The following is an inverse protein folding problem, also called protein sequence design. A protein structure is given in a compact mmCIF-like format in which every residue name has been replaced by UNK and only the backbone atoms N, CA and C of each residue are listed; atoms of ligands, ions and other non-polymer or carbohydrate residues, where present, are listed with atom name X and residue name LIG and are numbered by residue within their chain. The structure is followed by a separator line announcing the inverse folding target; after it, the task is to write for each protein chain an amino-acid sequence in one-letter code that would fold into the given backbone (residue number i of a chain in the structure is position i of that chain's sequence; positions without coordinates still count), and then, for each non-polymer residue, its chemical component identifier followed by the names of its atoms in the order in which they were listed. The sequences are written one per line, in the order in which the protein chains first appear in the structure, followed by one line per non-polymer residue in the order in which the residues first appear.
data_IF_605697637790
#
_entry.id   IF_605697637790
#
_cell.length_a   1.000
_cell.length_b   1.000
_cell.length_c   1.000
_cell.angle_alpha   90.00
_cell.angle_beta   90.00
_cell.angle_gamma   90.00
#
_symmetry.space_group_name_H-M   'P 1'
#
loop_
_entity.id
_entity.type
_entity.pdbx_description
1 polymer ?
#
# COMPACT_ATOMS: atom_id res chain seq x y z
N UNK A 1 7.70 17.52 27.55
CA UNK A 1 7.01 17.20 26.21
C UNK A 1 5.84 18.29 26.04
N UNK A 2 5.88 18.60 25.12
CA UNK A 2 4.76 18.91 24.36
C UNK A 2 3.43 18.16 23.96
N UNK A 3 2.44 18.63 24.04
CA UNK A 3 1.12 17.91 23.75
C UNK A 3 0.95 17.57 22.48
N UNK A 4 1.24 18.52 21.83
CA UNK A 4 1.75 18.36 20.11
C UNK A 4 2.63 17.86 19.69
N UNK A 5 3.71 17.28 20.56
CA UNK A 5 4.23 16.01 19.86
C UNK A 5 4.06 14.88 20.29
N UNK A 6 3.71 14.62 21.50
CA UNK A 6 3.01 13.55 21.62
C UNK A 6 1.62 12.98 20.77
N UNK A 7 0.72 14.10 20.12
CA UNK A 7 -0.07 13.75 19.79
C UNK A 7 0.46 13.22 18.19
N UNK A 8 1.77 14.15 17.14
CA UNK A 8 2.27 13.66 16.22
C UNK A 8 2.83 12.21 16.18
N UNK A 9 3.21 11.69 17.53
CA UNK A 9 3.92 10.25 17.51
C UNK A 9 2.90 9.50 17.38
N UNK A 10 2.02 9.38 18.49
CA UNK A 10 0.82 8.67 18.51
C UNK A 10 0.11 8.36 16.88
N UNK A 11 0.18 9.47 16.34
CA UNK A 11 -0.66 9.62 15.15
C UNK A 11 0.76 8.70 13.92
N UNK A 12 1.85 8.71 14.18
CA UNK A 12 2.94 8.56 13.39
C UNK A 12 2.66 7.11 13.75
N UNK A 13 2.61 6.50 14.92
CA UNK A 13 2.87 5.10 15.17
C UNK A 13 2.08 4.27 14.84
N UNK A 14 0.57 4.63 14.38
CA UNK A 14 -0.71 4.43 14.27
C UNK A 14 -0.72 4.03 12.82
N UNK A 15 -0.33 5.20 11.93
CA UNK A 15 0.05 4.83 10.46
C UNK A 15 1.34 4.19 10.21
N UNK A 16 2.37 3.81 11.24
CA UNK A 16 3.60 2.74 10.93
C UNK A 16 3.31 1.73 11.26
N UNK A 17 2.57 1.23 11.87
CA UNK A 17 1.80 0.06 12.16
C UNK A 17 1.02 -0.70 11.47
N UNK A 18 -0.13 0.16 10.65
CA UNK A 18 -1.05 0.28 9.34
C UNK A 18 -0.10 -0.06 8.43
N UNK A 19 1.05 0.58 7.98
CA UNK A 19 2.11 0.59 6.67
C UNK A 19 2.82 -0.94 7.03
N UNK A 20 3.28 -1.12 8.27
CA UNK A 20 3.67 -2.57 8.32
C UNK A 20 2.97 -3.90 8.06
N UNK A 21 2.27 -3.36 8.47
CA UNK A 21 0.43 -4.56 8.76
C UNK A 21 0.05 -4.48 7.04
N UNK A 22 0.03 -3.98 6.64
CA UNK A 22 -0.47 -3.80 5.11
C UNK A 22 1.01 -4.72 3.98
N UNK A 23 2.14 -4.30 4.29
CA UNK A 23 3.06 -4.69 4.37
C UNK A 23 3.52 -6.70 4.20
N UNK A 24 3.29 -6.64 5.35
CA UNK A 24 2.83 -8.35 5.82
C UNK A 24 1.68 -8.95 5.12
N UNK A 25 0.54 -7.86 5.00
CA UNK A 25 -0.79 -8.68 5.13
C UNK A 25 -0.96 -8.55 2.79
N UNK A 26 0.24 -7.99 2.61
CA UNK A 26 0.81 -8.28 1.11
C UNK A 26 1.21 -9.49 0.69
N UNK A 27 2.45 -9.91 1.71
CA UNK A 27 3.11 -10.65 1.16
C UNK A 27 2.19 -12.24 1.55
N UNK A 28 1.69 -12.53 3.33
CA UNK A 28 0.62 -13.48 3.55
C UNK A 28 -0.45 -14.23 2.90
N UNK A 29 -0.63 -12.81 2.25
CA UNK A 29 -2.13 -13.04 1.73
C UNK A 29 -2.28 -13.72 0.20
N UNK A 30 -2.69 -15.21 0.32
CA UNK A 30 -2.78 -16.54 -0.23
C UNK A 30 -3.23 -15.92 -1.68
N UNK A 31 -4.17 -14.89 -1.79
CA UNK A 31 -5.14 -14.45 -2.90
C UNK A 31 -4.70 -12.70 -3.30
N UNK A 32 -4.15 -12.81 -4.62
CA UNK A 32 -3.93 -12.10 -5.26
C UNK A 32 -5.23 -10.62 -5.00
N UNK A 33 -6.35 -11.06 -4.61
CA UNK A 33 -7.75 -9.60 -4.20
C UNK A 33 -7.09 -9.22 -2.76
N UNK A 34 -6.84 -10.21 -2.00
CA UNK A 34 -6.72 -9.71 -0.37
C UNK A 34 -5.20 -9.00 -0.32
N UNK A 35 -3.86 -9.49 -0.87
CA UNK A 35 -2.69 -8.96 -1.19
C UNK A 35 -3.30 -7.84 -1.94
N UNK A 36 -3.50 -7.22 -2.28
CA UNK A 36 -3.87 -5.74 -3.31
C UNK A 36 -4.66 -4.91 -2.30
N UNK A 37 -5.17 -5.72 -1.71
CA UNK A 37 -6.19 -4.32 -0.73
C UNK A 37 -4.93 -4.09 0.39
N UNK A 38 -4.97 -5.31 0.88
CA UNK A 38 -3.08 -4.68 1.71
C UNK A 38 -2.28 -3.93 1.73
N UNK A 39 -1.79 -3.72 -0.04
CA UNK A 39 -1.33 -2.81 -0.86
C UNK A 39 -1.47 -1.35 -0.35
N UNK A 40 -3.28 -1.26 -0.88
CA UNK A 40 -3.91 0.14 -0.65
C UNK A 40 -3.62 0.55 0.41
N UNK A 41 -3.75 -0.30 1.69
CA UNK A 41 -4.03 -0.01 2.80
C UNK A 41 -2.78 0.67 3.29
N UNK A 42 -1.62 0.26 2.75
CA UNK A 42 -0.40 0.16 2.82
C UNK A 42 0.47 2.19 2.33
N UNK A 43 -0.50 1.64 0.76
CA UNK A 43 -0.18 2.94 0.42
C UNK A 43 -0.72 4.41 0.83
N UNK A 44 -1.80 3.89 1.85
CA UNK A 44 -2.90 4.73 2.14
C UNK A 44 -1.96 5.68 3.34
N UNK A 45 -1.50 4.73 3.89
CA UNK A 45 -0.77 4.98 5.32
C UNK A 45 0.99 5.09 4.63
N UNK A 46 1.39 5.45 3.96
CA UNK A 46 2.14 5.81 3.73
C UNK A 46 2.30 7.21 3.37
N UNK A 47 1.09 7.53 2.89
CA UNK A 47 1.13 9.01 2.29
C UNK A 47 0.58 9.84 3.49
N UNK A 48 -0.49 9.21 4.67
CA UNK A 48 -0.65 9.69 5.47
C UNK A 48 0.54 10.36 6.47
N UNK A 49 1.56 9.45 6.77
CA UNK A 49 3.03 10.01 7.08
C UNK A 49 3.58 10.96 6.28
N UNK A 50 3.37 11.13 4.99
CA UNK A 50 3.89 11.97 4.06
C UNK A 50 3.19 13.85 4.52
N UNK A 51 1.99 13.13 4.96
CA UNK A 51 1.27 14.38 5.32
C UNK A 51 1.62 15.09 6.90
N UNK A 52 2.34 14.43 7.76
CA UNK A 52 2.65 14.14 8.98
C UNK A 52 4.06 15.01 9.03
N UNK A 53 4.73 14.92 7.99
CA UNK A 53 6.08 15.28 7.38
C UNK A 53 6.13 16.78 6.93
N UNK A 54 4.78 16.84 6.76
CA UNK A 54 4.49 18.68 6.14
C UNK A 54 5.05 18.32 4.39
N UNK A 55 5.21 17.18 4.24
CA UNK A 55 5.41 16.61 2.29
C UNK A 55 3.77 16.56 1.55
N UNK A 56 3.40 17.16 1.38
CA UNK A 56 1.85 17.42 1.20
C UNK A 56 1.89 17.29 -0.54
N UNK A 57 2.79 17.42 -1.18
CA UNK A 57 3.15 17.35 -2.72
C UNK A 57 3.41 15.73 -3.12
N UNK A 58 4.44 15.75 -2.08
CA UNK A 58 4.68 13.78 -1.82
C UNK A 58 3.60 12.97 -1.67
N UNK A 59 2.71 13.30 -0.72
CA UNK A 59 1.36 12.56 -0.50
C UNK A 59 0.86 12.50 -1.89
N UNK A 60 0.65 13.75 -2.17
CA UNK A 60 -0.29 13.49 -2.96
C UNK A 60 0.15 12.69 -4.03
N UNK A 61 1.83 12.89 -4.81
CA UNK A 61 2.49 11.87 -5.94
C UNK A 61 2.02 10.52 -5.45
N UNK A 62 2.13 10.15 -3.95
CA UNK A 62 1.97 8.81 -3.25
C UNK A 62 0.46 8.31 -3.92
N UNK A 63 -1.05 8.71 -3.69
CA UNK A 63 -1.89 8.32 -3.92
C UNK A 63 -1.87 8.17 -5.11
N UNK A 64 -1.64 9.32 -6.38
CA UNK A 64 -1.88 9.59 -7.87
C UNK A 64 -0.89 8.41 -8.60
N UNK A 65 0.15 8.23 -7.99
CA UNK A 65 1.20 6.87 -8.70
C UNK A 65 1.58 6.39 -8.86
N UNK A 66 1.45 5.80 -6.90
CA UNK A 66 1.85 4.75 -6.88
C UNK A 66 0.50 3.76 -6.33
N UNK A 67 -0.61 4.62 -5.76
CA UNK A 67 -1.56 3.46 -5.82
C UNK A 67 -2.65 3.44 -6.71
N UNK A 68 -2.62 4.87 -7.63
CA UNK A 68 -3.45 4.66 -8.88
C UNK A 68 -2.86 4.05 -10.29
N UNK A 69 -1.85 4.73 -10.21
CA UNK A 69 -1.24 4.13 -11.49
C UNK A 69 -0.48 2.63 -11.51
N UNK A 70 0.53 2.87 -10.34
CA UNK A 70 1.95 1.86 -10.78
C UNK A 70 1.24 0.63 -9.85
N UNK A 71 0.17 0.82 -9.62
CA UNK A 71 -0.52 -0.09 -8.22
C UNK A 71 -1.76 -0.80 -9.61
N UNK A 72 -2.14 -0.48 -9.96
CA UNK A 72 -3.03 -0.94 -11.17
C UNK A 72 -2.55 -1.88 -12.04
N UNK A 73 -1.36 -1.03 -12.74
CA UNK A 73 -0.58 -2.01 -13.73
C UNK A 73 0.32 -2.82 -13.60
N UNK A 74 0.72 -3.11 -12.46
CA UNK A 74 1.19 -4.41 -11.61
C UNK A 74 -0.06 -5.13 -11.13
N UNK A 75 -1.01 -4.82 -10.86
CA UNK A 75 -2.58 -5.17 -10.40
C UNK A 75 -2.69 -6.55 -11.88
N UNK A 76 -2.84 -5.84 -12.40
CA UNK A 76 -3.18 -6.38 -14.34
C UNK A 76 -1.82 -7.29 -14.78
N UNK A 77 -0.78 -6.99 -14.42
CA UNK A 77 0.27 -7.78 -14.44
C UNK A 77 -0.06 -9.22 -14.22
N UNK A 78 -0.11 -9.21 -12.42
CA UNK A 78 -0.41 -10.31 -12.46
C UNK A 78 -1.25 -11.19 -12.63
N UNK A 79 -2.02 -10.28 -12.53
CA UNK A 79 -3.53 -11.24 -13.12
C UNK A 79 -3.50 -11.94 -14.26
N UNK A 80 -2.69 -11.28 -15.57
CA UNK A 80 -3.07 -12.10 -16.53
C UNK A 80 -1.47 -12.74 -16.77
N UNK A 81 -0.75 -12.83 -15.92
CA UNK A 81 0.31 -13.91 -16.01
C UNK A 81 -0.53 -14.79 -15.13
N UNK A 82 -0.89 -14.92 -14.17
CA UNK A 82 -2.10 -16.27 -13.46
C UNK A 82 -2.59 -17.12 -14.38
N UNK A 83 -3.32 -16.27 -15.72
CA UNK A 83 -4.29 -17.18 -16.10
C UNK A 83 -3.28 -17.76 -17.40
N UNK A 84 -2.24 -17.16 -17.65
CA UNK A 84 -1.36 -17.73 -18.42
C UNK A 84 -1.24 -19.47 -18.32
N UNK A 85 -0.41 -19.41 -17.13
CA UNK A 85 0.25 -20.24 -16.47
C UNK A 85 -1.07 -21.77 -16.07
N UNK A 86 -1.72 -20.96 -16.12
CA UNK A 86 -3.63 -22.05 -15.99
C UNK A 86 -3.77 -22.52 -17.44
N UNK A 87 -3.65 -22.23 -18.47
CA UNK A 87 -4.08 -22.37 -19.71
C UNK A 87 -2.64 -23.05 -20.27
N UNK A 88 -1.61 -23.25 -20.34
CA UNK A 88 -0.43 -23.71 -20.99
C UNK A 88 -0.58 -25.26 -20.36
N UNK A 89 -0.84 -25.34 -19.44
CA UNK A 89 -1.29 -27.16 -18.98
C UNK A 89 -2.21 -28.07 -19.21
N UNK A 90 -2.91 -27.30 -20.36
CA UNK A 90 -4.45 -27.84 -20.85
C UNK A 90 -3.84 -28.47 -22.11
N UNK A 91 -3.22 -27.77 -23.07
CA UNK A 91 -2.43 -27.98 -24.52
C UNK A 91 -1.64 -28.78 -24.24
#
# INVERSE_FOLDING_TARGET
MDVGAIVEAGVFFLFATITIGGALGLILAQRVAHSMLSLIFCFMAVSGIFILLGAEFLAAIQILVYLASVGLVVLFGIMLTRRQILEEDFE
#
